data_IF_386658408254
#
_entry.id   IF_386658408254
#
_cell.length_a   1.000
_cell.length_b   1.000
_cell.length_c   1.000
_cell.angle_alpha   90.00
_cell.angle_beta   90.00
_cell.angle_gamma   90.00
#
_symmetry.space_group_name_H-M   'P 1'
#
loop_
_entity.id
_entity.type
_entity.pdbx_description
1 polymer ?
#
# COMPACT_ATOMS: atom_id res chain seq x y z
N UNK A 1 -22.22 1.72 -21.59
CA UNK A 1 -21.12 2.17 -22.88
C UNK A 1 -21.24 3.60 -22.90
N UNK A 2 -20.20 4.12 -22.20
CA UNK A 2 -19.80 5.49 -22.01
C UNK A 2 -18.32 5.37 -22.54
N UNK A 3 -18.40 6.61 -23.82
CA UNK A 3 -16.99 6.44 -24.45
C UNK A 3 -16.65 7.85 -23.64
N UNK A 4 -15.29 7.49 -23.03
CA UNK A 4 -14.61 8.69 -22.84
C UNK A 4 -13.87 9.74 -24.15
N UNK A 5 -14.22 10.74 -24.40
CA UNK A 5 -13.84 11.66 -25.29
C UNK A 5 -12.53 11.89 -24.45
N UNK A 6 -11.58 11.77 -25.35
CA UNK A 6 -10.01 12.22 -24.99
C UNK A 6 -9.81 13.66 -25.68
N UNK A 7 -10.52 14.66 -24.59
CA UNK A 7 -10.18 15.75 -25.09
C UNK A 7 -8.60 16.29 -24.95
N UNK A 8 -7.96 16.34 -25.97
CA UNK A 8 -6.26 16.56 -25.53
C UNK A 8 -5.97 17.75 -24.93
N UNK A 9 -5.94 17.66 -23.68
CA UNK A 9 -5.11 18.83 -22.85
C UNK A 9 -3.58 18.05 -22.94
N UNK A 10 -2.86 19.42 -23.95
CA UNK A 10 -1.08 19.75 -23.64
C UNK A 10 -0.92 19.06 -22.22
N UNK A 11 -0.04 18.04 -21.90
CA UNK A 11 0.76 18.12 -20.33
C UNK A 11 1.67 18.51 -20.58
N UNK A 12 1.83 19.88 -20.16
CA UNK A 12 3.28 20.19 -20.19
C UNK A 12 3.92 19.07 -19.39
N UNK A 13 5.01 18.65 -19.91
CA UNK A 13 5.91 17.48 -19.06
C UNK A 13 6.70 18.56 -17.43
N UNK A 14 5.73 18.39 -16.74
CA UNK A 14 6.51 18.85 -15.60
C UNK A 14 7.28 18.58 -15.41
N UNK A 15 8.92 18.85 -14.73
CA UNK A 15 9.93 18.57 -14.30
C UNK A 15 9.75 17.75 -13.26
N UNK A 16 10.09 16.38 -12.88
CA UNK A 16 10.04 15.53 -11.52
C UNK A 16 10.89 16.25 -9.94
N UNK A 17 9.51 16.52 -9.34
CA UNK A 17 9.73 17.12 -8.13
C UNK A 17 10.65 16.36 -7.36
N UNK A 18 11.70 17.28 -6.20
CA UNK A 18 12.64 16.16 -5.73
C UNK A 18 11.81 15.62 -4.43
N UNK A 19 11.81 14.79 -4.30
CA UNK A 19 11.69 13.67 -3.33
C UNK A 19 9.99 13.87 -3.14
N UNK A 20 9.26 13.71 -4.24
CA UNK A 20 7.24 13.24 -4.69
C UNK A 20 7.73 12.56 -6.19
N UNK A 21 6.86 11.74 -6.02
CA UNK A 21 6.57 10.57 -6.97
C UNK A 21 5.99 11.03 -7.79
N UNK A 22 4.76 12.07 -7.81
CA UNK A 22 4.14 12.70 -9.05
C UNK A 22 4.33 14.08 -9.36
N UNK A 23 4.18 13.96 -10.48
CA UNK A 23 4.50 15.02 -11.49
C UNK A 23 3.91 16.03 -12.00
N UNK A 24 2.75 16.19 -10.98
CA UNK A 24 1.58 17.11 -11.32
C UNK A 24 0.11 16.51 -10.56
N UNK A 25 -0.88 17.71 -10.46
CA UNK A 25 -2.36 17.63 -9.76
C UNK A 25 -3.18 17.16 -10.84
N UNK A 26 -3.44 16.11 -10.89
CA UNK A 26 -4.75 15.43 -11.98
C UNK A 26 -6.02 16.53 -11.75
N UNK A 27 -6.50 17.17 -12.46
CA UNK A 27 -8.06 17.64 -12.31
C UNK A 27 -8.79 16.60 -11.02
N UNK A 28 -9.79 17.04 -9.60
CA UNK A 28 -10.60 16.05 -8.75
C UNK A 28 -11.76 15.82 -9.27
N UNK A 29 -11.91 14.84 -9.80
CA UNK A 29 -13.09 14.09 -10.59
C UNK A 29 -14.44 14.24 -10.16
N UNK A 30 -14.33 14.92 -8.52
CA UNK A 30 -15.92 15.33 -7.99
C UNK A 30 -15.62 17.18 -7.79
N UNK A 31 -14.66 17.50 -9.01
CA UNK A 31 -14.98 19.60 -8.66
C UNK A 31 -15.77 19.76 -9.35
N UNK A 32 -16.46 20.28 -9.45
CA UNK A 32 -17.52 21.20 -9.83
C UNK A 32 -16.90 22.70 -10.98
N UNK A 33 -15.87 22.66 -10.72
CA UNK A 33 -15.11 23.74 -11.39
C UNK A 33 -13.78 23.29 -11.77
N UNK A 34 -13.18 24.02 -12.91
CA UNK A 34 -11.73 23.84 -13.25
C UNK A 34 -11.17 25.22 -13.21
N UNK A 35 -9.69 24.87 -12.18
CA UNK A 35 -8.71 25.61 -12.92
C UNK A 35 -7.71 25.66 -13.51
N UNK A 36 -7.49 26.87 -14.50
CA UNK A 36 -6.97 26.89 -15.51
C UNK A 36 -5.93 27.36 -15.07
N UNK A 37 -4.64 27.00 -15.30
CA UNK A 37 -3.31 28.14 -15.28
C UNK A 37 -3.46 28.77 -16.72
N UNK A 38 -3.97 30.49 -16.86
CA UNK A 38 -3.55 30.88 -18.01
C UNK A 38 -2.78 31.79 -17.64
N UNK A 39 -1.62 31.86 -18.43
CA UNK A 39 -0.17 32.77 -18.23
C UNK A 39 -1.62 34.44 -19.33
N UNK A 40 -1.32 35.17 -17.99
CA UNK A 40 -2.06 36.84 -17.79
C UNK A 40 -0.51 37.65 -18.08
N UNK A 41 0.79 37.39 -18.55
CA UNK A 41 1.91 38.06 -18.51
C UNK A 41 2.12 38.57 -17.12
N UNK A 42 1.93 38.61 -16.11
CA UNK A 42 2.19 38.78 -14.93
C UNK A 42 3.30 37.52 -14.36
N UNK A 43 4.31 38.32 -13.45
CA UNK A 43 5.34 37.64 -12.74
C UNK A 43 4.29 36.65 -12.51
N UNK A 44 4.42 34.99 -12.22
CA UNK A 44 4.30 34.16 -11.64
C UNK A 44 5.84 33.40 -10.26
N UNK A 45 5.58 33.27 -9.45
CA UNK A 45 6.57 32.15 -8.68
C UNK A 45 6.72 31.35 -9.49
N UNK A 46 7.72 30.88 -9.16
CA UNK A 46 8.51 29.42 -9.78
C UNK A 46 8.16 28.62 -8.85
N UNK A 47 7.51 27.37 -9.41
CA UNK A 47 7.32 26.44 -8.83
C UNK A 47 8.13 25.89 -7.43
N UNK A 48 8.10 25.81 -6.55
CA UNK A 48 9.40 25.43 -5.37
C UNK A 48 9.76 24.35 -5.43
N UNK A 49 11.01 23.95 -5.67
CA UNK A 49 12.09 22.92 -5.78
C UNK A 49 11.20 21.68 -4.84
N UNK A 50 10.84 22.04 -3.70
CA UNK A 50 10.26 21.32 -2.67
C UNK A 50 8.81 21.78 -2.16
N UNK A 51 7.97 20.62 -2.52
CA UNK A 51 6.63 20.92 -1.80
C UNK A 51 6.60 20.13 -0.28
N UNK A 52 6.38 21.05 1.02
CA UNK A 52 6.55 20.92 2.00
C UNK A 52 4.73 19.79 2.44
N UNK A 53 5.06 18.99 3.41
CA UNK A 53 3.94 18.22 3.58
C UNK A 53 3.27 18.75 4.83
N UNK A 54 2.31 19.04 4.05
CA UNK A 54 1.05 19.41 5.43
C UNK A 54 -0.31 18.29 6.02
N UNK A 55 -0.13 18.55 7.16
CA UNK A 55 -1.13 17.41 7.91
C UNK A 55 -2.23 18.55 8.38
N UNK A 56 -3.40 17.35 7.65
CA UNK A 56 -4.64 17.87 8.87
C UNK A 56 -5.11 16.90 9.62
N UNK A 57 -5.77 17.12 10.84
CA UNK A 57 -6.76 16.27 11.82
C UNK A 57 -7.97 16.07 11.20
N UNK A 58 -8.46 15.01 11.41
CA UNK A 58 -9.85 14.58 11.36
C UNK A 58 -10.57 13.38 12.48
N UNK A 59 -11.19 13.61 13.23
CA UNK A 59 -12.31 12.75 13.75
C UNK A 59 -12.76 11.96 13.38
N UNK A 60 -12.43 10.53 14.03
CA UNK A 60 -12.61 9.28 13.36
C UNK A 60 -14.33 9.22 13.55
N UNK A 61 -15.21 9.09 12.47
CA UNK A 61 -16.74 8.63 12.83
C UNK A 61 -16.73 7.08 12.46
N UNK A 62 -15.67 6.44 12.04
CA UNK A 62 -15.38 4.80 12.48
C UNK A 62 -13.94 4.57 12.46
N UNK A 63 -13.81 3.76 13.52
CA UNK A 63 -12.54 2.53 13.06
C UNK A 63 -12.48 1.56 11.67
N UNK A 64 -13.45 0.65 11.94
CA UNK A 64 -13.10 0.12 10.92
C UNK A 64 -13.75 0.32 9.85
N UNK A 65 -12.62 -0.08 8.35
CA UNK A 65 -13.46 -0.05 7.02
C UNK A 65 -13.63 -1.43 6.60
N UNK A 66 -14.83 -2.03 6.23
CA UNK A 66 -15.47 -3.22 5.87
C UNK A 66 -15.01 -3.38 3.88
N UNK A 67 -14.50 -4.85 3.86
CA UNK A 67 -14.73 -4.89 2.43
C UNK A 67 -15.13 -6.14 1.90
N UNK A 68 -15.67 -6.48 0.60
CA UNK A 68 -16.30 -8.13 0.38
C UNK A 68 -15.38 -8.33 -0.45
N UNK A 69 -14.35 -7.74 -0.83
CA UNK A 69 -13.34 -8.73 -1.99
C UNK A 69 -13.04 -9.79 -1.81
N UNK A 70 -12.53 -10.88 -2.67
CA UNK A 70 -13.11 -12.26 -2.76
C UNK A 70 -11.07 -12.25 -3.01
N UNK A 71 -10.42 -10.97 -3.70
CA UNK A 71 -9.25 -10.99 -3.72
C UNK A 71 -8.31 -10.86 -2.42
N UNK A 72 -8.73 -10.38 -1.69
CA UNK A 72 -8.33 -9.95 -0.13
C UNK A 72 -8.72 -10.62 0.87
N UNK A 73 -7.52 -11.38 1.44
CA UNK A 73 -7.23 -12.10 2.97
C UNK A 73 -8.09 -11.60 4.38
N UNK A 74 -8.08 -10.67 4.00
CA UNK A 74 -9.69 -9.34 5.08
C UNK A 74 -10.54 -9.13 4.96
N UNK A 75 -11.50 -9.18 5.67
CA UNK A 75 -12.76 -8.61 5.32
C UNK A 75 -12.79 -6.97 5.90
N UNK A 76 -11.85 -6.50 6.88
CA UNK A 76 -11.71 -5.38 7.85
C UNK A 76 -10.45 -4.74 7.76
N UNK A 77 -10.40 -3.27 7.80
CA UNK A 77 -8.82 -2.70 8.18
C UNK A 77 -9.04 -1.46 8.65
N UNK A 78 -8.02 -0.94 8.97
CA UNK A 78 -8.01 0.37 10.26
C UNK A 78 -7.00 1.03 9.02
N UNK A 79 -7.49 2.53 8.71
CA UNK A 79 -6.22 3.27 8.24
C UNK A 79 -6.00 4.08 8.79
N UNK A 80 -5.06 4.49 9.77
CA UNK A 80 -4.59 5.87 10.43
C UNK A 80 -5.20 7.07 9.56
N UNK A 81 -4.02 6.92 8.72
CA UNK A 81 -3.97 8.28 7.84
C UNK A 81 -5.08 8.71 6.93
N UNK A 82 -5.09 9.66 5.79
CA UNK A 82 -5.57 9.40 4.30
C UNK A 82 -4.58 10.38 4.32
N UNK A 83 -4.17 9.98 2.28
CA UNK A 83 -2.93 10.51 1.62
C UNK A 83 -1.82 9.49 2.20
N UNK A 84 -0.78 9.85 1.70
CA UNK A 84 0.54 8.71 2.28
C UNK A 84 1.63 9.47 1.59
N UNK A 85 2.74 10.25 2.56
CA UNK A 85 3.70 10.87 2.27
C UNK A 85 4.73 9.71 1.49
N UNK A 86 4.90 8.86 1.44
CA UNK A 86 5.59 7.33 0.98
C UNK A 86 6.08 7.98 -0.73
N UNK A 87 4.95 8.51 -1.22
CA UNK A 87 5.11 8.93 -2.91
C UNK A 87 5.23 8.50 -3.74
N UNK A 88 4.56 6.76 -3.61
CA UNK A 88 4.45 5.60 -4.75
C UNK A 88 3.84 6.03 -5.85
N UNK A 89 4.19 6.61 -7.11
CA UNK A 89 3.76 7.06 -7.86
C UNK A 89 2.32 5.81 -8.64
N UNK A 90 2.72 4.81 -8.37
CA UNK A 90 2.01 3.82 -8.78
C UNK A 90 0.83 3.09 -7.46
N UNK A 91 0.73 3.89 -6.29
CA UNK A 91 -0.46 3.25 -4.92
C UNK A 91 -1.72 4.07 -5.75
N UNK A 92 -2.19 2.47 -6.08
CA UNK A 92 -4.05 2.36 -6.12
C UNK A 92 -4.61 3.06 -5.12
N UNK A 93 -4.54 3.17 -4.04
CA UNK A 93 -4.55 4.46 -3.08
C UNK A 93 -5.38 5.62 -3.23
N UNK A 94 -4.22 6.67 -4.50
CA UNK A 94 -4.12 7.92 -4.91
C UNK A 94 -5.32 8.15 -4.92
N UNK A 95 -6.71 7.56 -5.74
CA UNK A 95 -7.90 7.51 -6.17
C UNK A 95 -8.92 8.12 -5.03
N UNK A 96 -8.66 7.58 -3.51
CA UNK A 96 -9.43 7.93 -2.98
C UNK A 96 -9.25 9.26 -2.13
N UNK A 97 -8.15 10.26 -2.65
CA UNK A 97 -7.49 11.42 -2.28
C UNK A 97 -8.60 12.70 -2.87
N UNK A 98 -9.42 12.02 -4.20
CA UNK A 98 -10.44 12.43 -4.43
C UNK A 98 -11.92 12.89 -3.38
N UNK A 99 -12.51 11.99 -2.43
CA UNK A 99 -13.55 11.94 -1.97
C UNK A 99 -13.19 13.10 -0.93
N UNK A 100 -11.89 13.95 -0.70
CA UNK A 100 -11.61 15.18 0.35
C UNK A 100 -11.43 16.12 -0.24
N UNK A 101 -11.57 15.92 -1.91
CA UNK A 101 -11.43 17.27 -2.64
C UNK A 101 -10.26 17.74 -3.13
N UNK A 102 -9.63 16.90 -2.83
CA UNK A 102 -7.99 17.23 -2.77
C UNK A 102 -7.69 16.00 -4.26
N UNK A 103 -6.57 16.70 -5.06
CA UNK A 103 -6.05 15.68 -5.79
C UNK A 103 -5.48 14.14 -5.48
N UNK A 104 -5.58 13.42 -6.49
CA UNK A 104 -4.96 12.17 -6.42
C UNK A 104 -2.95 12.06 -7.10
N UNK A 105 -2.78 13.39 -7.34
CA UNK A 105 -1.45 13.65 -7.76
C UNK A 105 -0.51 13.91 -6.35
N UNK A 106 0.32 15.21 -6.86
CA UNK A 106 0.85 15.42 -5.64
C UNK A 106 0.12 15.99 -4.38
N UNK A 107 -1.29 16.19 -3.77
CA UNK A 107 -2.05 16.25 -2.96
C UNK A 107 -1.68 14.73 -1.71
N UNK A 108 -1.70 14.06 -2.81
CA UNK A 108 -1.89 12.33 -2.12
C UNK A 108 -0.83 12.63 -1.30
N UNK A 109 0.03 12.97 -1.66
CA UNK A 109 1.45 12.64 -0.80
C UNK A 109 1.65 13.96 0.10
N UNK A 110 1.25 14.94 0.13
CA UNK A 110 1.79 16.48 0.49
C UNK A 110 0.51 16.74 1.46
N UNK A 111 -0.83 16.72 1.35
CA UNK A 111 -2.02 17.01 2.65
C UNK A 111 -2.88 15.80 2.77
N UNK A 112 -1.89 15.44 4.01
CA UNK A 112 -2.18 14.13 4.84
C UNK A 112 -3.56 14.70 5.75
N UNK A 113 -4.22 13.73 5.98
CA UNK A 113 -4.95 13.65 7.45
C UNK A 113 -4.76 12.30 8.23
N UNK A 114 -4.57 12.99 9.38
CA UNK A 114 -4.48 12.42 10.66
C UNK A 114 -5.93 12.09 11.22
N UNK A 115 -5.97 10.87 11.29
CA UNK A 115 -7.14 10.61 12.21
C UNK A 115 -7.51 10.23 13.22
N UNK A 116 -7.83 10.70 14.16
CA UNK A 116 -8.39 10.99 15.21
C UNK A 116 -9.19 10.17 16.35
N UNK A 117 -8.98 9.92 17.51
CA UNK A 117 -9.98 8.97 18.11
C UNK A 117 -10.80 8.14 17.82
N UNK A 118 -9.66 7.02 16.88
CA UNK A 118 -9.23 5.73 16.47
C UNK A 118 -9.23 5.21 17.08
N UNK A 119 -8.78 4.90 18.50
CA UNK A 119 -8.73 3.63 19.75
C UNK A 119 -10.08 3.99 20.12
N UNK A 120 -10.51 4.84 20.37
CA UNK A 120 -11.98 5.23 21.36
C UNK A 120 -13.34 4.60 20.19
N UNK A 121 -13.19 4.73 19.08
CA UNK A 121 -14.11 4.34 18.02
C UNK A 121 -13.88 2.63 18.10
N UNK A 122 -12.42 2.52 17.83
CA UNK A 122 -12.22 0.59 17.97
C UNK A 122 -12.48 -0.16 18.76
N UNK A 123 -12.66 0.53 20.51
CA UNK A 123 -13.43 0.16 21.19
C UNK A 123 -14.57 -0.27 21.15
N UNK A 124 -15.73 0.68 20.91
CA UNK A 124 -16.76 0.69 21.04
C UNK A 124 -17.28 -0.14 19.74
N UNK A 125 -16.37 -0.73 18.60
CA UNK A 125 -16.68 -1.33 17.56
C UNK A 125 -16.48 -2.47 18.08
N UNK A 126 -15.66 -2.94 18.63
CA UNK A 126 -15.34 -4.29 19.11
C UNK A 126 -16.09 -4.59 21.05
N UNK A 127 -16.97 -3.91 21.26
CA UNK A 127 -17.91 -3.89 22.40
C UNK A 127 -19.55 -4.17 21.90
N UNK A 128 -19.10 -4.30 20.44
CA UNK A 128 -20.74 -4.33 19.65
C UNK A 128 -20.97 -5.77 20.06
N UNK A 129 -22.39 -6.13 20.40
CA UNK A 129 -22.90 -7.51 20.55
C UNK A 129 -22.76 -8.03 19.00
N UNK A 130 -22.82 -9.15 18.79
CA UNK A 130 -22.34 -10.19 17.70
C UNK A 130 -21.16 -9.50 16.93
N UNK A 131 -19.97 -8.74 17.80
CA UNK A 131 -18.83 -8.62 17.12
C UNK A 131 -18.35 -10.10 16.76
N UNK A 132 -17.75 -10.13 15.77
CA UNK A 132 -16.63 -11.33 15.31
C UNK A 132 -15.18 -11.65 15.03
N UNK A 133 -14.77 -12.11 15.66
CA UNK A 133 -13.39 -11.86 16.00
C UNK A 133 -12.15 -12.47 14.21
N UNK A 134 -11.86 -11.49 14.04
CA UNK A 134 -10.91 -11.93 12.14
C UNK A 134 -10.24 -11.17 12.43
N UNK A 135 -9.10 -11.30 12.10
CA UNK A 135 -7.30 -10.26 11.78
C UNK A 135 -8.26 -8.95 11.13
N UNK A 136 -7.59 -7.70 11.31
CA UNK A 136 -7.96 -6.45 11.17
C UNK A 136 -6.07 -6.21 10.55
N UNK A 137 -6.66 -5.54 8.92
CA UNK A 137 -5.13 -5.51 8.52
C UNK A 137 -4.91 -3.76 8.81
N UNK A 138 -4.03 -3.44 9.24
CA UNK A 138 -3.23 -2.29 9.49
C UNK A 138 -2.76 -1.67 7.86
N UNK A 139 -3.50 -0.83 7.62
CA UNK A 139 -2.74 -0.26 6.11
C UNK A 139 -3.41 -0.77 4.88
N UNK A 140 -4.91 -0.68 5.29
CA UNK A 140 -5.69 -1.55 4.00
C UNK A 140 -5.59 -0.14 2.88
N UNK A 141 -5.50 1.04 2.92
CA UNK A 141 -5.20 2.29 1.88
C UNK A 141 -4.20 3.21 2.19
N UNK A 142 -3.60 3.36 3.18
CA UNK A 142 -2.16 4.36 3.47
C UNK A 142 -1.49 3.10 4.50
N UNK A 143 -0.08 3.41 4.36
CA UNK A 143 1.16 3.12 5.35
C UNK A 143 0.74 3.63 6.46
N UNK A 144 0.71 2.35 7.49
CA UNK A 144 0.39 3.13 9.05
C UNK A 144 1.75 3.30 9.30
N UNK A 145 2.91 3.25 8.85
CA UNK A 145 4.60 3.86 9.46
C UNK A 145 4.76 4.32 7.94
N UNK A 146 4.18 5.09 7.92
CA UNK A 146 4.53 6.11 6.61
C UNK A 146 5.21 7.54 7.56
N UNK A 147 6.13 8.49 6.98
CA UNK A 147 6.64 9.23 7.75
C UNK A 147 5.92 10.24 9.37
N UNK A 148 4.78 10.84 9.07
CA UNK A 148 3.78 11.03 9.83
C UNK A 148 3.63 10.32 11.04
N UNK A 149 3.82 9.08 11.31
CA UNK A 149 3.27 8.36 12.03
C UNK A 149 4.37 7.80 13.53
N UNK A 150 5.62 8.88 12.68
CA UNK A 150 6.94 9.30 13.57
C UNK A 150 6.59 10.28 15.09
N UNK A 151 5.54 11.28 14.60
CA UNK A 151 4.94 12.23 15.73
C UNK A 151 3.70 11.56 16.13
N UNK A 152 2.34 11.14 15.32
CA UNK A 152 1.22 10.87 15.85
C UNK A 152 1.18 9.89 16.39
N UNK A 153 2.56 8.46 16.28
CA UNK A 153 1.82 7.23 17.23
C UNK A 153 0.45 6.70 16.98
N UNK A 154 -0.25 6.89 16.27
CA UNK A 154 -1.75 6.24 16.19
C UNK A 154 -1.51 4.53 16.22
N UNK A 155 -0.62 4.27 14.69
CA UNK A 155 0.02 3.25 14.91
C UNK A 155 0.09 2.10 15.81
N UNK A 156 1.02 2.99 16.98
CA UNK A 156 1.48 2.28 18.10
C UNK A 156 0.47 1.88 19.30
N UNK A 157 -0.64 3.16 18.89
CA UNK A 157 -1.23 3.38 20.35
C UNK A 157 -2.76 2.19 19.80
N UNK A 158 -3.28 1.83 18.84
CA UNK A 158 -3.60 0.77 18.15
C UNK A 158 -3.24 -0.57 18.55
N UNK A 159 -2.03 -0.30 18.11
CA UNK A 159 -0.93 -2.05 18.67
C UNK A 159 -1.32 -2.57 19.93
N UNK A 160 -0.76 -1.51 20.82
CA UNK A 160 -1.14 -1.53 22.32
C UNK A 160 -2.35 -2.35 22.67
N UNK A 161 -3.31 -1.73 22.51
CA UNK A 161 -4.71 -2.17 22.54
C UNK A 161 -5.39 -3.30 21.77
N UNK A 162 -4.83 -3.46 20.88
CA UNK A 162 -4.98 -4.64 20.10
C UNK A 162 -3.98 -6.22 21.05
N UNK A 163 -3.40 -6.02 21.04
CA UNK A 163 -2.28 -6.83 22.09
C UNK A 163 -3.40 -6.75 23.74
N UNK A 164 -3.39 -5.87 23.94
CA UNK A 164 -4.83 -6.12 25.21
C UNK A 164 -5.53 -7.14 25.19
N UNK A 165 -6.19 -6.23 24.20
CA UNK A 165 -7.42 -7.83 23.81
C UNK A 165 -7.33 -8.88 22.67
N UNK A 166 -6.12 -9.02 23.08
CA UNK A 166 -5.52 -10.02 22.59
C UNK A 166 -6.29 -10.84 20.45
N UNK A 167 -6.56 -9.27 20.15
CA UNK A 167 -7.18 -8.72 18.80
C UNK A 167 -5.81 -9.38 17.53
N UNK A 168 -6.42 -10.05 16.42
CA UNK A 168 -4.98 -10.55 15.36
C UNK A 168 -5.11 -9.60 14.60
N UNK A 169 -4.20 -8.83 14.02
CA UNK A 169 -3.32 -7.96 13.00
C UNK A 169 -2.39 -8.31 12.11
N UNK A 170 -3.02 -7.82 10.81
CA UNK A 170 -2.06 -7.65 9.71
C UNK A 170 -1.33 -6.45 9.77
N UNK A 171 -0.09 -6.71 8.93
CA UNK A 171 0.72 -5.19 8.63
C UNK A 171 1.16 -5.30 7.28
N UNK A 172 0.78 -4.45 6.31
CA UNK A 172 2.15 -4.35 4.88
C UNK A 172 3.04 -2.97 5.08
N UNK A 173 3.77 -3.13 4.95
CA UNK A 173 4.60 -1.66 5.25
C UNK A 173 6.02 -1.75 4.19
N UNK A 174 6.27 0.06 3.45
CA UNK A 174 7.46 -0.13 3.26
C UNK A 174 8.50 0.98 4.00
N UNK A 175 7.86 0.66 5.22
CA UNK A 175 8.75 1.73 5.99
C UNK A 175 9.83 0.48 7.73
N UNK A 176 11.00 1.54 7.52
CA UNK A 176 11.87 0.91 8.26
C UNK A 176 11.19 1.36 9.77
N UNK A 177 10.13 2.53 9.95
CA UNK A 177 9.41 2.92 11.41
C UNK A 177 9.17 1.82 12.13
N UNK A 178 8.60 0.76 11.25
CA UNK A 178 8.17 -0.60 12.01
C UNK A 178 8.68 -0.92 13.20
N UNK A 179 10.05 -1.18 13.23
CA UNK A 179 10.99 -1.09 13.68
C UNK A 179 11.11 -0.40 15.34
N UNK A 180 9.87 0.54 15.27
CA UNK A 180 10.32 1.16 16.76
C UNK A 180 9.36 0.62 17.46
N UNK A 181 8.26 -0.33 17.31
CA UNK A 181 7.02 -1.48 17.65
C UNK A 181 7.83 -2.74 17.94
N UNK A 182 9.14 -2.69 17.16
CA UNK A 182 9.01 -4.45 17.54
C UNK A 182 8.92 -4.93 19.01
N UNK A 183 8.81 -4.38 19.92
CA UNK A 183 8.81 -4.65 21.49
C UNK A 183 7.23 -5.07 21.16
N UNK A 184 6.54 -4.43 20.78
CA UNK A 184 4.86 -4.90 21.07
C UNK A 184 4.68 -5.88 19.48
N UNK A 185 4.86 -6.08 18.38
CA UNK A 185 4.99 -6.99 17.75
C UNK A 185 5.82 -8.26 17.84
N UNK A 186 6.91 -8.41 18.85
CA UNK A 186 7.36 -9.90 19.08
C UNK A 186 6.29 -10.32 20.46
N UNK A 187 5.36 -9.39 21.26
CA UNK A 187 4.53 -10.19 22.30
C UNK A 187 3.00 -10.80 21.64
N UNK A 188 2.67 -9.72 20.18
CA UNK A 188 1.46 -10.36 19.68
C UNK A 188 2.28 -11.22 19.07
N UNK A 189 3.19 -11.75 18.18
CA UNK A 189 3.26 -12.96 17.77
C UNK A 189 3.76 -14.24 18.76
N UNK A 190 4.40 -13.69 19.84
CA UNK A 190 4.79 -14.68 20.64
C UNK A 190 3.23 -15.60 21.09
N UNK A 191 1.53 -14.90 21.04
CA UNK A 191 0.44 -15.44 20.97
C UNK A 191 -0.28 -15.40 19.47
N UNK A 192 0.22 -15.53 19.34
CA UNK A 192 -0.18 -15.84 17.56
C UNK A 192 -0.84 -15.09 16.60
N UNK A 193 -0.84 -13.57 17.25
CA UNK A 193 -1.54 -12.46 17.04
C UNK A 193 -1.24 -11.47 15.66
N UNK A 194 0.34 -11.79 15.29
CA UNK A 194 0.62 -11.02 13.85
C UNK A 194 1.38 -11.82 13.24
N UNK A 195 1.22 -11.16 11.37
CA UNK A 195 1.78 -11.04 10.36
C UNK A 195 1.77 -9.67 10.02
N UNK A 196 3.44 -9.69 9.74
CA UNK A 196 3.85 -8.67 8.99
C UNK A 196 4.35 -8.88 7.56
N UNK A 197 3.84 -8.12 6.58
CA UNK A 197 4.33 -8.12 4.99
C UNK A 197 5.32 -7.00 4.67
N UNK A 198 6.60 -7.11 4.55
CA UNK A 198 7.38 -5.74 3.66
C UNK A 198 7.41 -5.98 2.16
N UNK A 199 6.97 -5.00 1.84
CA UNK A 199 6.82 -4.53 0.67
C UNK A 199 8.15 -4.33 0.11
N UNK A 200 8.88 -5.27 -1.13
CA UNK A 200 10.10 -4.57 -1.48
C UNK A 200 9.92 -4.96 -3.12
N UNK A 201 10.00 -3.96 -4.08
CA UNK A 201 9.54 -3.54 -5.19
C UNK A 201 10.92 -3.85 -5.97
N UNK A 202 11.97 -3.56 -5.43
CA UNK A 202 13.30 -3.36 -6.29
C UNK A 202 13.98 -3.44 -5.72
N UNK A 203 15.72 -3.91 -5.79
CA UNK A 203 16.63 -4.20 -5.45
C UNK A 203 17.77 -2.83 -6.12
N UNK A 204 17.51 -2.15 -6.75
CA UNK A 204 17.76 -1.17 -7.62
C UNK A 204 17.73 0.21 -6.67
N UNK A 205 18.17 0.63 -6.22
CA UNK A 205 18.21 2.08 -5.23
C UNK A 205 17.68 3.55 -5.89
N UNK A 206 17.80 3.63 -7.34
CA UNK A 206 17.91 4.40 -8.29
C UNK A 206 16.26 4.52 -8.58
N UNK A 207 15.79 3.40 -9.30
CA UNK A 207 14.57 2.67 -9.47
C UNK A 207 13.72 3.60 -7.73
N UNK A 208 14.09 2.40 -6.77
CA UNK A 208 13.37 2.79 -6.09
C UNK A 208 13.20 4.14 -5.82
N UNK A 209 14.01 4.62 -5.69
CA UNK A 209 14.28 6.47 -5.27
C UNK A 209 13.01 7.24 -6.37
N UNK A 210 12.84 6.64 -7.25
CA UNK A 210 12.12 7.47 -8.38
C UNK A 210 10.56 6.72 -8.30
N UNK A 211 10.23 5.71 -8.55
CA UNK A 211 8.93 5.01 -8.17
C UNK A 211 8.84 5.09 -6.45
N UNK A 212 9.29 5.68 -5.54
CA UNK A 212 8.74 5.42 -3.82
C UNK A 212 9.95 6.18 -3.10
N UNK A 213 9.79 7.46 -4.05
CA UNK A 213 10.81 8.53 -3.34
C UNK A 213 10.92 8.99 -1.58
N UNK A 214 9.97 8.22 -1.01
CA UNK A 214 9.96 8.80 0.98
C UNK A 214 9.73 7.92 1.24
N UNK A 215 9.97 6.21 0.95
CA UNK A 215 9.94 4.79 1.47
C UNK A 215 11.30 4.60 1.96
N UNK A 216 11.38 3.29 2.40
CA UNK A 216 13.05 2.72 3.35
C UNK A 216 13.53 2.44 1.78
N UNK A 217 15.28 2.04 2.06
CA UNK A 217 15.52 1.76 0.59
C UNK A 217 15.71 0.15 0.88
N UNK A 218 16.01 -0.69 -0.24
CA UNK A 218 15.81 -1.54 -0.23
C UNK A 218 16.46 -2.29 1.10
N UNK A 219 17.39 -1.94 1.05
CA UNK A 219 18.67 -2.68 2.24
C UNK A 219 17.86 -2.59 3.93
N UNK A 220 17.49 -1.28 3.64
CA UNK A 220 16.54 -1.14 4.73
C UNK A 220 15.27 -2.02 5.19
N UNK A 221 14.57 -2.25 4.29
CA UNK A 221 13.08 -3.20 4.05
C UNK A 221 13.97 -4.67 4.34
N UNK A 222 15.35 -5.12 3.69
CA UNK A 222 15.62 -6.42 3.96
C UNK A 222 16.51 -6.26 5.54
N UNK A 223 16.80 -5.04 6.39
CA UNK A 223 17.33 -5.62 7.37
C UNK A 223 16.02 -5.24 8.36
N UNK A 224 14.61 -4.63 7.99
CA UNK A 224 13.74 -4.79 8.93
C UNK A 224 12.91 -6.74 8.63
N UNK A 225 13.14 -7.10 7.70
CA UNK A 225 12.64 -8.17 7.41
C UNK A 225 13.60 -9.37 8.53
N UNK A 226 14.72 -8.92 8.58
CA UNK A 226 15.83 -9.38 9.35
C UNK A 226 15.83 -9.51 10.83
N UNK A 227 15.38 -8.03 11.34
CA UNK A 227 15.29 -7.65 12.90
C UNK A 227 13.95 -8.24 13.60
N UNK A 228 12.96 -8.58 12.20
CA UNK A 228 11.49 -8.85 12.50
C UNK A 228 11.46 -10.52 13.19
N UNK A 229 12.50 -11.33 11.96
CA UNK A 229 12.29 -12.21 11.75
C UNK A 229 13.13 -12.68 13.85
N UNK A 230 14.76 -12.36 13.60
CA UNK A 230 14.97 -12.54 14.76
C UNK A 230 14.35 -12.31 16.11
N UNK A 231 13.04 -11.55 16.22
CA UNK A 231 12.85 -10.73 17.23
C UNK A 231 10.94 -12.37 17.43
N UNK A 232 11.10 -12.94 16.23
CA UNK A 232 10.22 -14.67 16.35
C UNK A 232 8.86 -13.72 15.79
N UNK A 233 9.08 -12.72 14.86
CA UNK A 233 8.13 -12.37 14.27
C UNK A 233 7.59 -13.04 13.08
N UNK A 234 6.15 -13.41 12.43
CA UNK A 234 6.51 -13.82 11.52
C UNK A 234 5.90 -13.14 10.09
N UNK A 235 7.01 -12.90 9.51
CA UNK A 235 7.56 -12.00 8.80
C UNK A 235 7.73 -12.57 7.34
N UNK A 236 7.03 -12.18 5.59
CA UNK A 236 7.05 -12.43 4.58
C UNK A 236 7.20 -10.97 3.90
N UNK A 237 7.53 -11.39 2.67
CA UNK A 237 7.70 -10.23 1.22
C UNK A 237 6.61 -9.74 0.36
N UNK A 238 6.19 -9.01 0.19
CA UNK A 238 5.15 -8.75 -1.04
C UNK A 238 6.11 -8.19 -1.83
N UNK A 239 6.31 -8.51 -3.03
CA UNK A 239 6.82 -8.28 -4.68
C UNK A 239 5.74 -7.85 -5.00
N UNK A 240 5.29 -5.90 -4.90
CA UNK A 240 4.62 -5.48 -5.11
C UNK A 240 4.56 -3.95 -5.30
N UNK A 241 4.20 -3.54 -6.61
CA UNK A 241 3.80 -4.12 -7.59
C UNK A 241 5.49 -4.73 -8.58
N UNK A 242 4.89 -5.63 -9.22
CA UNK A 242 5.68 -5.97 -10.20
C UNK A 242 5.06 -5.52 -11.87
N UNK A 243 6.39 -4.13 -12.00
CA UNK A 243 6.11 -3.48 -13.30
C UNK A 243 6.57 -4.30 -14.59
N UNK A 244 5.77 -4.82 -15.64
CA UNK A 244 6.03 -5.34 -16.76
C UNK A 244 6.82 -4.22 -17.62
N UNK A 245 8.09 -5.20 -17.68
CA UNK A 245 9.73 -4.39 -18.68
C UNK A 245 10.38 -3.85 -17.34
N UNK A 246 9.91 -3.30 -16.62
CA UNK A 246 10.74 -2.51 -15.54
C UNK A 246 11.11 -2.96 -14.48
N UNK A 247 10.58 -3.67 -13.50
CA UNK A 247 10.91 -4.69 -12.31
C UNK A 247 10.67 -5.90 -12.54
N UNK A 248 9.81 -6.54 -13.31
CA UNK A 248 9.78 -8.29 -13.98
C UNK A 248 11.01 -8.80 -13.68
N UNK A 249 12.37 -8.36 -14.11
CA UNK A 249 13.39 -9.16 -14.00
C UNK A 249 14.40 -9.75 -12.79
N UNK A 250 13.72 -8.77 -11.81
CA UNK A 250 14.13 -8.57 -10.35
C UNK A 250 13.45 -9.87 -9.65
N UNK A 251 12.27 -10.30 -10.09
CA UNK A 251 11.36 -10.93 -9.23
C UNK A 251 11.99 -12.08 -8.27
N UNK A 252 12.80 -13.06 -8.83
CA UNK A 252 13.79 -14.17 -8.56
C UNK A 252 14.98 -13.68 -7.65
N UNK A 253 15.28 -12.51 -7.55
CA UNK A 253 16.52 -12.04 -6.93
C UNK A 253 15.86 -11.56 -5.73
N UNK A 254 14.71 -10.56 -5.43
CA UNK A 254 13.83 -10.00 -4.59
C UNK A 254 13.28 -11.41 -3.56
N UNK A 255 12.98 -11.82 -4.27
CA UNK A 255 12.56 -13.28 -2.94
C UNK A 255 13.96 -14.30 -2.57
N UNK A 256 15.10 -14.07 -3.46
CA UNK A 256 16.02 -14.95 -2.89
C UNK A 256 16.60 -14.03 -1.47
N UNK A 257 16.58 -12.34 -1.88
CA UNK A 257 17.29 -11.42 -0.88
C UNK A 257 16.26 -11.52 0.47
N UNK A 258 14.76 -11.54 -0.16
CA UNK A 258 14.13 -11.74 0.90
C UNK A 258 14.15 -12.81 1.56
N UNK A 259 14.49 -14.05 1.72
CA UNK A 259 14.60 -15.41 2.25
C UNK A 259 15.81 -15.30 2.99
N UNK A 260 16.95 -14.88 2.25
CA UNK A 260 18.25 -14.56 3.27
C UNK A 260 18.24 -13.39 4.16
N UNK A 261 17.64 -12.76 4.03
CA UNK A 261 17.21 -11.79 5.24
C UNK A 261 15.90 -12.24 6.46
N UNK A 262 15.56 -13.87 5.98
CA UNK A 262 14.95 -14.18 7.30
C UNK A 262 13.03 -14.30 6.77
N UNK A 263 12.92 -13.56 5.50
CA UNK A 263 11.11 -13.97 5.23
C UNK A 263 10.92 -15.55 5.25
N UNK A 264 9.66 -15.62 5.68
CA UNK A 264 9.06 -16.98 5.93
C UNK A 264 7.95 -17.45 4.59
N UNK A 265 7.51 -16.07 4.22
CA UNK A 265 6.13 -16.04 3.43
C UNK A 265 6.18 -15.27 2.06
N UNK A 266 6.00 -15.60 0.76
CA UNK A 266 6.22 -14.06 0.12
C UNK A 266 4.67 -14.23 -1.27
N UNK A 267 4.55 -13.30 -1.54
CA UNK A 267 3.32 -12.57 -2.44
C UNK A 267 3.87 -11.68 -3.54
N UNK A 268 2.94 -11.86 -4.82
CA UNK A 268 3.49 -10.90 -5.74
C UNK A 268 2.42 -10.59 -6.27
N UNK A 269 2.39 -9.31 -6.69
CA UNK A 269 0.53 -8.65 -7.28
C UNK A 269 1.43 -7.76 -8.59
N UNK A 270 0.63 -7.66 -9.38
CA UNK A 270 1.10 -6.84 -10.77
C UNK A 270 0.51 -5.84 -10.65
N UNK A 271 1.39 -4.41 -11.32
CA UNK A 271 0.80 -2.99 -11.30
C UNK A 271 -0.71 -2.74 -11.63
N UNK A 272 -0.82 -2.41 -10.62
CA UNK A 272 -2.49 -1.56 -10.92
C UNK A 272 -2.62 -0.51 -11.17
N UNK A 273 -3.01 0.51 -12.35
CA UNK A 273 -3.47 1.64 -12.73
C UNK A 273 -5.06 2.10 -12.46
N UNK A 274 -5.68 2.10 -11.59
CA UNK A 274 -6.76 2.81 -11.76
C UNK A 274 -7.20 4.02 -11.21
N UNK A 275 -8.06 4.80 -12.77
CA UNK A 275 -8.42 6.03 -12.68
C UNK A 275 -7.44 6.49 -12.81
N UNK A 276 -6.67 7.97 -12.30
CA UNK A 276 -5.64 8.89 -12.40
C UNK A 276 -4.34 8.41 -11.97
N UNK A 277 -4.53 6.80 -11.65
CA UNK A 277 -3.06 6.88 -11.34
C UNK A 277 -2.60 5.83 -12.71
N UNK A 278 -3.34 5.78 -14.11
CA UNK A 278 -3.25 5.30 -15.00
C UNK A 278 -2.22 6.22 -15.96
N UNK A 279 -3.22 7.88 -15.82
CA UNK A 279 -2.04 9.01 -16.78
C UNK A 279 -1.30 9.77 -15.82
N UNK A 280 -0.77 9.24 -14.32
CA UNK A 280 -0.12 9.65 -13.49
C UNK A 280 1.34 9.09 -14.08
N UNK A 281 0.93 7.85 -13.63
CA UNK A 281 2.53 6.64 -14.02
C UNK A 281 2.67 7.13 -15.55
N UNK A 282 2.00 7.23 -16.34
CA UNK A 282 2.65 7.03 -17.79
C UNK A 282 3.20 8.57 -17.84
N UNK A 283 2.95 9.42 -17.46
CA UNK A 283 3.73 10.79 -17.12
C UNK A 283 5.15 10.72 -16.36
N UNK A 284 4.87 9.96 -15.71
CA UNK A 284 6.11 9.55 -14.61
C UNK A 284 7.08 8.29 -15.43
N UNK A 285 6.89 7.93 -16.39
CA UNK A 285 7.11 7.10 -17.22
C UNK A 285 7.97 7.73 -18.64
N UNK A 286 7.38 8.74 -18.89
CA UNK A 286 7.70 9.79 -19.75
C UNK A 286 8.75 9.99 -19.39
N UNK A 287 8.33 11.09 -18.38
CA UNK A 287 9.70 11.69 -17.38
C UNK A 287 11.02 11.30 -17.06
N UNK A 288 11.07 10.04 -16.70
CA UNK A 288 11.93 8.92 -15.96
C UNK A 288 12.80 8.09 -17.01
N UNK A 289 11.70 7.38 -17.84
CA UNK A 289 12.44 6.65 -18.83
C UNK A 289 11.25 6.55 -20.18
N UNK A 290 11.31 7.72 -21.06
CA UNK A 290 10.91 7.74 -22.02
C UNK A 290 10.95 7.44 -23.59
N UNK A 291 12.09 6.51 -23.34
CA UNK A 291 12.51 5.48 -24.28
C UNK A 291 11.98 3.96 -23.91
N UNK A 292 11.50 3.52 -22.51
CA UNK A 292 10.59 2.43 -22.37
C UNK A 292 9.52 2.36 -22.15
N UNK A 293 8.82 3.94 -21.96
CA UNK A 293 7.55 3.91 -21.93
C UNK A 293 6.52 3.46 -22.67
N UNK A 294 6.62 3.59 -23.57
CA UNK A 294 5.45 3.11 -25.00
C UNK A 294 5.54 1.31 -24.55
N UNK A 295 6.30 0.65 -24.33
CA UNK A 295 6.63 -0.92 -23.60
C UNK A 295 6.09 -1.33 -22.77
N UNK A 296 6.83 -0.30 -21.51
CA UNK A 296 5.90 -0.99 -20.55
C UNK A 296 4.36 -0.66 -20.27
N UNK A 297 4.03 0.37 -20.85
CA UNK A 297 1.90 0.29 -20.86
C UNK A 297 1.53 -0.64 -21.96
N UNK A 298 2.65 -0.72 -22.89
CA UNK A 298 2.16 -2.26 -23.95
C UNK A 298 2.14 -3.25 -23.26
N UNK A 299 3.38 -3.88 -22.27
CA UNK A 299 3.27 -4.73 -21.78
C UNK A 299 2.11 -5.03 -20.52
N UNK A 300 1.26 -4.01 -19.93
CA UNK A 300 0.86 -3.77 -18.78
C UNK A 300 -0.63 -3.94 -19.73
N UNK A 301 -1.17 -3.42 -20.65
CA UNK A 301 -2.12 -3.57 -21.40
C UNK A 301 -2.45 -5.08 -22.38
N UNK A 302 -0.92 -5.95 -22.70
CA UNK A 302 -1.44 -6.80 -22.79
C UNK A 302 -2.43 -7.91 -21.20
N UNK A 303 -1.11 -7.20 -20.51
CA UNK A 303 -1.73 -8.11 -18.91
C UNK A 303 -3.04 -7.79 -18.23
N UNK A 304 -3.75 -7.14 -19.23
CA UNK A 304 -4.63 -6.28 -18.71
C UNK A 304 -6.05 -6.31 -19.98
N UNK A 305 -6.12 -7.02 -20.95
CA UNK A 305 -6.82 -7.48 -21.92
C UNK A 305 -7.04 -6.33 -22.72
N UNK A 306 -5.82 -5.41 -23.29
CA UNK A 306 -5.53 -4.14 -24.01
C UNK A 306 -6.14 -2.97 -23.25
N UNK A 307 -6.35 -2.88 -21.89
CA UNK A 307 -6.34 -1.45 -21.00
C UNK A 307 -5.71 -1.22 -20.33
N UNK A 308 -5.42 -0.23 -19.69
CA UNK A 308 -4.64 -0.06 -18.47
C UNK A 308 -4.60 -0.71 -17.28
N UNK A 309 -6.21 -1.07 -16.79
CA UNK A 309 -6.24 -1.27 -15.63
C UNK A 309 -7.53 -2.34 -16.08
N UNK A 310 -7.82 -3.27 -15.52
CA UNK A 310 -8.81 -4.43 -15.40
C UNK A 310 -9.46 -4.64 -13.67
N UNK A 311 -10.61 -4.05 -13.30
CA UNK A 311 -11.09 -3.80 -11.95
C UNK A 311 -11.75 -5.22 -11.54
N UNK A 312 -11.90 -6.54 -12.73
CA UNK A 312 -12.62 -7.37 -12.34
C UNK A 312 -11.83 -8.35 -11.18
N UNK A 313 -12.37 -8.97 -9.64
CA UNK A 313 -11.84 -9.91 -9.46
C UNK A 313 -11.14 -10.83 -9.96
N UNK A 314 -10.26 -11.92 -9.30
CA UNK A 314 -9.11 -12.89 -10.08
C UNK A 314 -7.93 -11.82 -10.74
N UNK A 315 -8.63 -11.13 -11.34
CA UNK A 315 -7.67 -10.59 -12.68
C UNK A 315 -6.82 -9.03 -12.04
N UNK A 316 -7.52 -8.49 -11.33
CA UNK A 316 -6.94 -7.02 -10.76
C UNK A 316 -5.64 -7.44 -10.30
N UNK A 317 -5.31 -8.22 -9.62
CA UNK A 317 -4.43 -8.54 -8.57
C UNK A 317 -3.48 -9.26 -9.52
N UNK A 318 -3.63 -10.30 -10.29
CA UNK A 318 -2.46 -10.70 -11.03
C UNK A 318 -2.10 -10.97 -12.71
N UNK A 319 -3.11 -10.20 -13.29
CA UNK A 319 -3.47 -10.01 -14.57
C UNK A 319 -3.90 -11.31 -15.40
N UNK A 320 -3.56 -11.26 -16.49
CA UNK A 320 -4.10 -12.70 -17.91
C UNK A 320 -3.16 -12.48 -18.35
N UNK A 321 -2.99 -13.32 -19.58
CA UNK A 321 -2.43 -13.63 -20.72
C UNK A 321 -0.96 -14.14 -20.17
N UNK A 322 -0.55 -14.47 -21.58
CA UNK A 322 1.00 -15.48 -21.68
C UNK A 322 2.22 -14.50 -20.45
N UNK A 323 2.47 -13.24 -20.52
CA UNK A 323 3.46 -12.72 -19.85
C UNK A 323 2.70 -12.73 -18.33
N UNK A 324 1.76 -12.86 -17.88
CA UNK A 324 0.86 -13.09 -16.24
C UNK A 324 1.19 -13.76 -16.31
N UNK A 325 1.13 -14.94 -16.74
CA UNK A 325 1.05 -16.48 -16.64
C UNK A 325 2.32 -16.90 -16.58
N UNK A 326 3.06 -16.76 -17.01
CA UNK A 326 4.33 -16.75 -16.96
C UNK A 326 5.77 -16.58 -15.65
N UNK A 327 4.72 -14.99 -15.43
CA UNK A 327 5.74 -14.70 -14.07
C UNK A 327 5.16 -15.39 -12.85
N UNK A 328 3.31 -15.62 -12.73
CA UNK A 328 2.72 -16.99 -11.86
C UNK A 328 3.68 -17.75 -11.64
N UNK A 329 4.18 -18.25 -12.72
CA UNK A 329 4.92 -19.67 -13.00
C UNK A 329 6.56 -19.78 -12.15
N UNK A 330 7.02 -18.03 -12.97
CA UNK A 330 8.36 -17.63 -12.41
C UNK A 330 8.22 -17.99 -10.59
N UNK A 331 7.48 -16.89 -10.53
CA UNK A 331 7.01 -16.63 -8.69
C UNK A 331 6.92 -17.97 -8.30
N UNK A 332 5.72 -19.16 -8.81
CA UNK A 332 5.62 -20.61 -7.80
C UNK A 332 7.08 -21.11 -7.82
N UNK A 333 7.40 -21.14 -8.94
CA UNK A 333 8.73 -22.26 -8.87
C UNK A 333 10.02 -21.20 -7.58
N UNK A 334 10.03 -20.07 -8.04
CA UNK A 334 11.04 -19.33 -7.01
C UNK A 334 10.71 -19.85 -5.25
N UNK A 335 9.57 -19.62 -5.08
CA UNK A 335 9.42 -20.37 -3.49
C UNK A 335 9.13 -21.25 -3.58
N UNK A 336 9.10 -22.33 -4.04
CA UNK A 336 9.35 -23.58 -4.13
C UNK A 336 10.29 -23.85 -3.86
N UNK A 337 11.36 -23.06 -4.91
CA UNK A 337 13.02 -23.49 -4.65
C UNK A 337 13.77 -22.97 -3.28
N UNK A 338 12.89 -21.94 -2.72
CA UNK A 338 13.37 -20.66 -1.69
C UNK A 338 12.79 -21.46 -0.27
N UNK A 339 11.73 -22.52 -0.32
CA UNK A 339 11.41 -22.49 0.73
C UNK A 339 10.13 -21.40 1.12
N UNK A 340 9.78 -20.86 0.49
CA UNK A 340 8.67 -19.92 1.13
C UNK A 340 7.70 -20.21 0.83
N UNK A 341 6.52 -19.94 1.72
CA UNK A 341 4.98 -20.57 1.39
C UNK A 341 4.81 -18.85 1.21
N UNK A 342 3.79 -19.65 0.22
CA UNK A 342 2.86 -18.99 -0.52
C UNK A 342 1.39 -18.10 0.02
N UNK A 343 1.87 -16.58 0.04
CA UNK A 343 0.22 -16.21 0.75
C UNK A 343 -0.27 -16.23 -0.81
N UNK A 344 -1.74 -17.04 -0.50
CA UNK A 344 -2.80 -17.30 -1.47
C UNK A 344 -3.86 -15.60 -1.43
N UNK A 345 -3.79 -15.54 -2.94
CA UNK A 345 -4.63 -14.39 -3.13
C UNK A 345 -6.62 -14.74 -3.14
N UNK A 346 -6.37 -15.96 -2.99
CA UNK A 346 -8.01 -16.27 -2.63
C UNK A 346 -8.00 -17.30 -1.70
N UNK A 347 -8.83 -17.29 -0.57
CA UNK A 347 -9.26 -18.42 0.25
C UNK A 347 -9.59 -19.63 -0.23
N UNK A 348 -9.46 -20.12 -1.49
CA UNK A 348 -9.91 -21.13 -2.53
C UNK A 348 -8.67 -22.69 -2.42
N UNK A 349 -7.29 -21.59 -2.33
CA UNK A 349 -6.48 -22.96 -2.66
C UNK A 349 -6.04 -23.65 -1.33
N UNK A 350 -6.68 -24.36 -1.29
CA UNK A 350 -6.69 -25.20 0.10
C UNK A 350 -5.53 -25.88 0.57
N UNK A 351 -4.83 -25.99 0.42
CA UNK A 351 -3.82 -27.15 0.10
C UNK A 351 -2.36 -26.96 0.55
N UNK A 352 -1.91 -25.74 1.13
CA UNK A 352 -0.53 -25.91 2.12
C UNK A 352 -0.27 -24.55 2.50
N UNK A 353 -1.40 -24.45 3.51
CA UNK A 353 -0.46 -23.93 5.10
C UNK A 353 -1.49 -23.21 6.02
N UNK A 354 -1.85 -24.41 6.82
CA UNK A 354 -2.34 -24.30 7.94
C UNK A 354 -1.43 -23.99 9.04
N UNK A 355 -0.28 -23.58 9.06
CA UNK A 355 1.10 -23.21 10.33
C UNK A 355 0.98 -22.10 10.41
N UNK A 356 -0.03 -21.54 10.71
CA UNK A 356 0.01 -20.03 10.76
C UNK A 356 -1.23 -19.09 11.07
N UNK A 357 -2.47 -19.80 10.74
CA UNK A 357 -3.79 -18.97 11.34
C UNK A 357 -3.35 -18.42 12.29
N UNK A 358 -3.46 -16.79 12.59
CA UNK A 358 -3.51 -16.07 13.74
C UNK A 358 -4.59 -16.33 14.64
N UNK A 359 -4.47 -16.50 16.02
CA UNK A 359 -5.29 -16.53 17.08
C UNK A 359 -6.79 -15.95 16.89
N UNK A 360 -7.75 -16.19 16.57
CA UNK A 360 -8.81 -15.25 16.94
C UNK A 360 -10.06 -16.01 18.48
N UNK A 361 -10.04 -16.79 18.85
CA UNK A 361 -10.96 -17.74 19.97
C UNK A 361 -10.06 -17.02 21.14
N UNK A 362 -8.67 -16.24 21.12
CA UNK A 362 -8.03 -15.90 22.55
C UNK A 362 -8.58 -14.60 22.71
N UNK A 363 -9.20 -14.11 21.50
CA UNK A 363 -10.37 -12.69 22.06
C UNK A 363 -10.33 -12.21 22.85
N UNK A 364 -10.75 -11.13 23.56
CA UNK A 364 -11.30 -10.09 25.04
C UNK A 364 -11.79 -9.11 24.51
N UNK A 365 -13.24 -8.92 24.47
CA UNK A 365 -13.95 -7.86 23.72
C UNK A 365 -13.07 -6.67 25.29
N UNK A 366 -13.26 -5.58 24.79
CA UNK A 366 -13.49 -4.38 25.71
C UNK A 366 -14.37 -4.42 26.40
N UNK A 367 -14.12 -4.34 27.97
CA UNK A 367 -14.72 -3.93 28.74
C UNK A 367 -15.32 -2.80 28.20
N UNK A 368 -16.65 -2.49 28.44
CA UNK A 368 -17.82 -0.66 28.46
C UNK A 368 -17.20 -0.38 30.15
N UNK A 369 -16.33 0.24 30.29
CA UNK A 369 -16.49 1.19 31.59
C UNK A 369 -17.37 1.67 31.87
N UNK A 370 -18.69 1.10 32.95
CA UNK A 370 -19.75 1.39 32.93
C UNK A 370 -19.27 2.68 33.66
N UNK A 371 -20.03 4.16 32.72
CA UNK A 371 -19.95 5.22 32.98
C UNK A 371 -21.42 5.09 34.60
N UNK A 372 -20.20 5.15 35.44
CA UNK A 372 -20.59 5.28 36.94
C UNK A 372 -21.55 6.78 37.23
N UNK A 373 -22.37 7.50 36.68
CA UNK A 373 -22.93 8.61 36.65
C UNK A 373 -24.15 8.23 35.91
#
# INVERSE_FOLDING_TARGET
>A
MDHYHDDGQQRSATSPLKGRGATYDPANRFALTRSEQVDDGWWQEATPDRIATVTATESAKSALSWNRSPDLPFDRSINPYRGCEHGCIYCYARPSHAYWDLSPGLDFETRLIARTGLVERLTEELCKPGYVCRPINLSGNTDAYQPIEAEHRTTRALLERLLEWRHPVTLVTKSALILRDKDLLSELASRRLVRVMVSLTSLDTELKRQLEPRTASPRARLRVIGELADAGVPVGTLVSPVIPGLTDHELERLLQAARDAGASTAGWMLLRLPREVAPLFEAWLEAHYPERAGKVMSLIRQCRNGQDYDSRFGHRMRGQGVFAELLDQRFRKACRRLGLSRRSDSGLDSGLDTDSELDTESFRAPHRQGSLF
#
